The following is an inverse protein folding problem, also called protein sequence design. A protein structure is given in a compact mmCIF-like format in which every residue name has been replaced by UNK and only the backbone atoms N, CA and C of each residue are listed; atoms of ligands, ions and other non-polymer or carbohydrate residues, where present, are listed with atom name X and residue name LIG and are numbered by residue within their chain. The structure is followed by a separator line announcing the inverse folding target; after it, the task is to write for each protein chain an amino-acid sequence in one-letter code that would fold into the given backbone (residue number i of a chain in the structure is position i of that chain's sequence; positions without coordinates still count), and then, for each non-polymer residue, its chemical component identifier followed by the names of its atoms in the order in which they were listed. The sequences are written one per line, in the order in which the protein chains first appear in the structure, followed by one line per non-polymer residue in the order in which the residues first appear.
data_IF_116380946909
#
_entry.id   IF_116380946909
#
_cell.length_a   1.000
_cell.length_b   1.000
_cell.length_c   1.000
_cell.angle_alpha   90.00
_cell.angle_beta   90.00
_cell.angle_gamma   90.00
#
_symmetry.space_group_name_H-M   'P 1'
#
loop_
_entity.id
_entity.type
_entity.pdbx_description
1 polymer ?
#
# COMPACT_ATOMS: atom_id res chain seq x y z
N UNK A 1 21.95 -94.58 1.97
CA UNK A 1 20.99 -94.32 2.91
C UNK A 1 21.98 -93.03 3.56
N UNK A 2 21.90 -91.60 3.81
CA UNK A 2 22.09 -90.89 4.69
C UNK A 2 21.04 -88.96 3.46
N UNK A 3 20.69 -88.62 4.34
CA UNK A 3 19.28 -87.89 4.53
C UNK A 3 20.33 -86.38 4.10
N UNK A 4 19.78 -85.47 2.90
CA UNK A 4 19.44 -83.90 2.76
C UNK A 4 19.15 -83.12 3.33
N UNK A 5 19.86 -82.67 4.51
CA UNK A 5 19.07 -81.58 5.78
C UNK A 5 19.03 -80.13 4.93
N UNK A 6 18.22 -79.28 4.52
CA UNK A 6 18.60 -78.04 4.24
C UNK A 6 18.99 -77.23 4.95
N UNK A 7 19.41 -76.11 4.83
CA UNK A 7 19.13 -74.53 5.58
C UNK A 7 19.06 -73.91 4.61
N UNK A 8 17.63 -73.67 4.23
CA UNK A 8 17.22 -72.12 3.67
C UNK A 8 17.46 -70.97 4.67
N UNK A 9 19.01 -70.24 4.15
CA UNK A 9 18.76 -69.24 4.69
C UNK A 9 17.76 -67.84 3.85
N UNK A 10 16.74 -67.31 4.12
CA UNK A 10 15.88 -66.40 3.93
C UNK A 10 16.76 -65.01 3.65
N UNK A 11 18.04 -64.78 2.45
CA UNK A 11 17.91 -63.29 2.14
C UNK A 11 16.99 -63.14 1.18
N UNK A 12 16.34 -62.35 1.79
CA UNK A 12 14.74 -62.18 1.42
C UNK A 12 14.19 -60.80 2.55
N UNK A 13 14.65 -59.76 2.64
CA UNK A 13 14.16 -58.79 3.42
C UNK A 13 15.15 -57.47 2.46
N UNK A 14 14.73 -57.18 1.24
CA UNK A 14 14.83 -56.00 0.51
C UNK A 14 13.94 -55.16 1.05
N UNK A 15 14.78 -54.05 1.89
CA UNK A 15 13.70 -53.01 2.02
C UNK A 15 13.71 -51.90 0.75
N UNK A 16 12.21 -52.64 1.08
CA UNK A 16 12.01 -51.25 -0.44
C UNK A 16 11.86 -49.74 0.29
N UNK A 17 13.49 -49.11 -0.39
CA UNK A 17 13.51 -47.73 0.43
C UNK A 17 13.29 -46.84 -0.43
N UNK A 18 12.25 -47.51 -1.84
CA UNK A 18 11.75 -46.20 -2.60
C UNK A 18 10.29 -45.52 -1.83
N UNK A 19 10.04 -46.05 -0.90
CA UNK A 19 8.25 -45.61 -0.46
C UNK A 19 8.51 -44.63 0.36
N UNK A 20 9.55 -44.70 1.42
CA UNK A 20 10.41 -43.84 2.79
C UNK A 20 10.79 -42.53 1.56
N UNK A 21 11.46 -42.90 0.45
CA UNK A 21 12.26 -41.72 0.13
C UNK A 21 11.51 -40.30 -0.52
N UNK A 22 10.09 -41.32 -1.14
CA UNK A 22 9.25 -40.36 -2.09
C UNK A 22 8.76 -39.71 -0.98
N UNK A 23 8.18 -40.16 0.29
CA UNK A 23 7.67 -39.43 1.63
C UNK A 23 8.68 -38.23 2.08
N UNK A 24 9.66 -38.69 2.85
CA UNK A 24 10.65 -37.85 2.94
C UNK A 24 10.99 -36.31 1.53
N UNK A 25 10.85 -37.16 0.61
CA UNK A 25 10.98 -35.96 -0.21
C UNK A 25 9.81 -34.98 -0.30
N UNK A 26 8.58 -35.84 -0.38
CA UNK A 26 7.56 -35.26 -0.62
C UNK A 26 7.32 -33.62 0.77
N UNK A 27 7.82 -34.23 1.74
CA UNK A 27 7.73 -33.64 3.19
C UNK A 27 8.99 -32.17 2.72
N UNK A 28 10.10 -32.43 2.13
CA UNK A 28 11.15 -31.33 2.40
C UNK A 28 10.00 -30.36 1.42
N UNK A 29 10.09 -30.82 0.18
CA UNK A 29 9.49 -30.17 -0.59
C UNK A 29 7.80 -29.29 -0.21
N UNK A 30 7.18 -29.96 0.86
CA UNK A 30 6.47 -29.20 1.34
C UNK A 30 6.74 -27.48 1.93
N UNK A 31 7.59 -28.40 3.07
CA UNK A 31 8.41 -27.19 4.13
C UNK A 31 9.31 -26.50 3.32
N UNK A 32 9.91 -26.35 2.07
CA UNK A 32 10.65 -25.12 1.13
C UNK A 32 9.40 -24.45 0.93
N UNK A 33 8.00 -24.94 0.45
CA UNK A 33 7.61 -23.74 -0.22
C UNK A 33 6.97 -23.62 0.77
N UNK A 34 6.52 -24.01 2.20
CA UNK A 34 6.00 -23.04 2.70
C UNK A 34 7.42 -22.42 3.76
N UNK A 35 8.46 -22.28 3.87
CA UNK A 35 9.53 -22.02 4.23
C UNK A 35 9.94 -20.34 3.39
N UNK A 36 9.26 -20.65 2.29
CA UNK A 36 10.09 -19.81 0.61
C UNK A 36 8.64 -18.91 0.20
N UNK A 37 7.49 -19.38 0.91
CA UNK A 37 6.28 -18.32 0.76
C UNK A 37 7.14 -17.08 1.42
N UNK A 38 6.83 -15.88 0.65
CA UNK A 38 6.99 -14.50 0.59
C UNK A 38 6.02 -13.95 1.98
N UNK A 39 7.11 -13.44 2.73
CA UNK A 39 6.53 -13.51 4.20
C UNK A 39 5.31 -12.07 4.15
N UNK A 40 4.17 -12.62 4.63
CA UNK A 40 3.46 -11.55 4.53
C UNK A 40 3.92 -10.38 4.84
N UNK A 41 3.70 -9.26 4.03
CA UNK A 41 4.32 -7.65 4.57
C UNK A 41 3.24 -7.17 5.48
N UNK A 42 3.62 -7.30 6.91
CA UNK A 42 3.09 -7.23 7.74
C UNK A 42 3.62 -5.65 7.39
N UNK A 43 2.12 -4.75 6.89
CA UNK A 43 2.18 -3.22 7.24
C UNK A 43 2.48 -2.81 8.07
N UNK A 44 3.19 -2.25 8.95
CA UNK A 44 3.27 -1.62 10.13
C UNK A 44 2.35 -0.12 9.50
N UNK A 45 1.82 -0.26 10.68
CA UNK A 45 0.99 1.01 10.95
C UNK A 45 1.97 2.17 11.49
N UNK A 46 2.03 3.16 10.45
CA UNK A 46 3.14 3.92 10.45
C UNK A 46 3.54 5.16 11.72
N UNK A 47 1.96 5.75 11.97
CA UNK A 47 1.51 6.44 13.38
C UNK A 47 0.08 6.84 13.15
N UNK A 48 -0.36 6.96 14.25
CA UNK A 48 -1.69 7.65 14.12
C UNK A 48 -1.71 8.97 14.88
N UNK A 49 -2.54 9.64 14.36
CA UNK A 49 -2.47 11.12 14.72
C UNK A 49 -3.83 11.74 15.53
N UNK A 50 -3.74 12.49 16.57
CA UNK A 50 -4.57 13.23 16.87
C UNK A 50 -5.18 14.18 16.48
N UNK A 51 -6.59 14.35 16.10
CA UNK A 51 -6.99 15.29 15.36
C UNK A 51 -7.29 16.93 16.40
N UNK A 52 -6.27 17.28 16.70
CA UNK A 52 -6.32 18.50 17.09
C UNK A 52 -5.49 19.96 16.92
N UNK A 53 -5.32 20.00 15.78
CA UNK A 53 -4.29 20.66 14.74
C UNK A 53 -2.98 21.25 15.39
N UNK A 54 -2.69 20.15 16.33
CA UNK A 54 -1.06 20.50 16.51
C UNK A 54 -0.54 19.38 16.32
N UNK A 55 1.02 19.86 16.10
CA UNK A 55 1.99 18.58 15.07
C UNK A 55 2.75 17.80 15.94
N UNK A 56 2.60 18.07 17.32
CA UNK A 56 3.43 17.40 18.57
C UNK A 56 3.39 15.83 17.91
N UNK A 57 2.45 15.09 17.34
CA UNK A 57 2.42 14.00 17.38
C UNK A 57 3.02 13.30 15.57
N UNK A 58 3.38 14.12 15.04
CA UNK A 58 3.94 14.39 13.63
C UNK A 58 6.07 14.14 13.84
N UNK A 59 6.39 13.13 12.98
CA UNK A 59 7.53 13.20 12.57
C UNK A 59 7.95 13.72 11.69
N UNK A 60 9.55 15.03 12.07
CA UNK A 60 9.10 15.72 11.12
C UNK A 60 10.39 15.28 9.92
N UNK A 61 10.92 13.81 10.19
CA UNK A 61 12.21 13.12 9.03
C UNK A 61 11.42 12.39 8.64
N UNK A 62 10.45 11.64 8.60
CA UNK A 62 9.55 10.65 8.08
C UNK A 62 8.35 10.92 7.35
N UNK A 63 8.05 11.91 8.35
CA UNK A 63 6.28 12.09 7.66
C UNK A 63 6.16 13.43 6.84
N UNK A 64 7.10 14.18 7.18
CA UNK A 64 7.04 15.34 5.96
C UNK A 64 7.62 15.58 4.57
N UNK A 65 6.89 15.58 3.88
CA UNK A 65 6.74 15.18 2.46
C UNK A 65 7.55 16.82 1.57
N UNK A 66 7.61 18.11 1.99
CA UNK A 66 8.02 18.93 1.59
C UNK A 66 8.11 19.99 2.45
N UNK A 67 8.60 21.28 1.98
CA UNK A 67 8.64 22.18 2.66
C UNK A 67 8.60 23.85 2.34
N UNK A 68 8.47 23.84 0.78
CA UNK A 68 8.52 25.28 -0.53
C UNK A 68 7.38 26.17 -0.27
N UNK A 69 6.70 25.85 0.17
CA UNK A 69 5.27 26.72 0.74
C UNK A 69 4.45 26.40 1.96
N UNK A 70 5.46 26.21 2.82
CA UNK A 70 4.92 25.36 3.85
C UNK A 70 5.42 24.11 4.50
N UNK A 71 5.04 23.41 5.48
CA UNK A 71 5.27 21.75 5.99
C UNK A 71 4.52 21.20 5.80
N UNK A 72 4.25 20.35 4.26
CA UNK A 72 3.24 19.29 4.10
C UNK A 72 3.17 17.74 5.08
N UNK A 73 2.18 17.13 5.31
CA UNK A 73 2.91 15.57 6.07
C UNK A 73 2.05 14.98 5.34
N UNK A 74 2.52 13.77 5.98
CA UNK A 74 1.28 12.31 5.39
C UNK A 74 1.89 11.50 6.52
N UNK A 75 1.11 10.49 6.45
CA UNK A 75 1.24 9.53 7.54
C UNK A 75 -0.28 8.74 7.31
N UNK A 76 -0.05 7.33 7.51
CA UNK A 76 -0.76 6.22 8.18
C UNK A 76 -1.53 5.76 8.87
N UNK A 77 -2.46 4.86 9.26
CA UNK A 77 -2.44 3.65 9.77
C UNK A 77 -4.34 2.77 9.65
N UNK A 78 -4.11 1.66 10.27
CA UNK A 78 -4.53 0.85 9.78
C UNK A 78 -6.33 1.01 9.34
N UNK A 79 -6.96 2.27 9.79
CA UNK A 79 -8.14 2.78 9.72
C UNK A 79 -8.35 4.30 8.61
N UNK A 80 -7.31 4.92 8.91
CA UNK A 80 -7.49 6.23 8.04
C UNK A 80 -5.73 7.16 7.67
N UNK A 81 -5.66 7.80 6.40
CA UNK A 81 -4.80 8.51 5.85
C UNK A 81 -5.03 9.73 6.42
N UNK A 82 -3.65 10.23 7.38
CA UNK A 82 -3.36 11.76 7.70
C UNK A 82 -3.07 12.49 6.78
N UNK A 83 -3.13 13.71 6.52
CA UNK A 83 -2.72 14.50 6.30
C UNK A 83 -2.59 15.79 7.11
N UNK A 84 -1.62 16.39 7.20
CA UNK A 84 -1.47 17.96 7.84
C UNK A 84 -0.56 19.31 7.19
N UNK A 85 -0.90 20.28 6.75
CA UNK A 85 -0.27 21.51 6.42
C UNK A 85 -0.05 22.31 7.39
N UNK A 86 0.95 23.04 7.30
CA UNK A 86 1.92 23.89 8.09
C UNK A 86 2.37 24.82 7.35
N UNK A 87 1.47 26.08 7.51
CA UNK A 87 1.98 27.28 7.01
C UNK A 87 3.18 28.15 7.44
N UNK A 88 3.15 27.74 8.70
CA UNK A 88 4.00 28.63 9.99
C UNK A 88 3.26 29.68 10.50
N UNK A 89 2.20 29.99 10.27
CA UNK A 89 1.35 31.38 10.20
C UNK A 89 -0.25 30.82 10.27
N UNK A 90 -0.65 32.23 10.46
CA UNK A 90 -2.33 31.86 10.19
C UNK A 90 -2.58 32.11 8.92
N UNK A 91 -3.56 31.45 8.64
CA UNK A 91 -4.17 31.56 7.38
C UNK A 91 -4.99 32.87 6.95
N UNK A 92 -4.58 34.11 6.29
CA UNK A 92 -5.26 34.96 6.18
C UNK A 92 -6.12 35.49 4.85
N UNK A 93 -5.84 34.51 3.99
CA UNK A 93 -6.64 34.64 2.89
C UNK A 93 -6.57 33.63 2.11
N UNK A 94 -7.37 33.23 0.83
CA UNK A 94 -7.48 32.14 -0.08
C UNK A 94 -5.93 31.70 -1.10
N UNK A 95 -5.04 32.61 -1.26
CA UNK A 95 -3.92 31.69 -1.89
C UNK A 95 -3.45 30.31 -1.80
N UNK A 96 -3.66 29.67 -0.50
CA UNK A 96 -2.86 28.60 -0.17
C UNK A 96 -4.22 27.10 -0.31
N UNK A 97 -3.69 25.79 -1.64
CA UNK A 97 -4.86 25.57 -1.53
C UNK A 97 -4.47 24.20 -2.05
N UNK A 98 -4.53 23.31 -1.36
CA UNK A 98 -4.08 21.72 -1.11
C UNK A 98 -4.62 21.24 -2.14
N UNK A 99 -4.27 20.08 -2.78
CA UNK A 99 -4.74 19.08 -3.92
C UNK A 99 -3.87 17.77 -3.30
N UNK A 100 -4.91 17.00 -3.45
CA UNK A 100 -4.52 15.24 -3.32
C UNK A 100 -4.80 14.79 -3.96
N UNK A 101 -4.14 14.72 -4.68
CA UNK A 101 -4.49 13.45 -6.32
C UNK A 101 -4.18 11.97 -6.17
N UNK A 102 -4.95 11.59 -6.11
CA UNK A 102 -5.36 9.92 -5.62
C UNK A 102 -5.48 8.63 -7.03
N UNK A 103 -4.64 8.05 -6.96
CA UNK A 103 -4.56 6.67 -7.70
C UNK A 103 -5.19 5.43 -6.86
N UNK A 104 -6.36 4.76 -6.97
CA UNK A 104 -6.97 3.38 -6.23
C UNK A 104 -6.80 2.17 -7.23
N UNK A 105 -5.81 2.19 -8.43
CA UNK A 105 -5.51 1.18 -8.97
C UNK A 105 -3.88 1.38 -9.32
N UNK A 106 -3.46 -0.01 -9.84
CA UNK A 106 -2.10 -0.09 -10.35
C UNK A 106 -1.85 0.73 -11.49
N UNK A 107 -0.32 1.22 -11.08
CA UNK A 107 0.52 2.33 -11.73
C UNK A 107 0.17 1.65 -13.43
N UNK A 108 -0.38 0.38 -13.88
CA UNK A 108 -0.07 -0.12 -15.20
C UNK A 108 -1.82 -0.21 -16.01
N UNK A 109 -2.38 0.42 -14.75
CA UNK A 109 -3.96 0.47 -14.79
C UNK A 109 -4.60 1.72 -15.57
N UNK A 110 -5.51 2.03 -16.72
CA UNK A 110 -5.53 2.71 -17.82
C UNK A 110 -6.63 3.54 -17.03
N UNK A 111 -7.63 3.10 -16.37
CA UNK A 111 -8.19 3.96 -15.36
C UNK A 111 -7.79 5.14 -14.94
N UNK A 112 -8.58 6.24 -14.65
CA UNK A 112 -8.23 7.90 -14.55
C UNK A 112 -7.71 8.21 -15.34
N UNK A 113 -6.77 9.71 -15.07
CA UNK A 113 -6.39 10.71 -15.87
C UNK A 113 -4.64 11.09 -15.50
N UNK A 114 -3.67 11.64 -16.10
CA UNK A 114 -3.11 12.10 -15.94
C UNK A 114 -2.49 13.64 -16.01
N UNK A 115 -4.41 14.24 -16.14
CA UNK A 115 -4.47 15.82 -16.11
C UNK A 115 -4.86 16.31 -15.26
N UNK A 116 -4.97 17.70 -14.16
CA UNK A 116 -5.26 18.11 -12.98
C UNK A 116 -6.84 18.78 -13.17
N UNK A 117 -7.42 18.31 -12.17
CA UNK A 117 -8.47 19.81 -12.55
C UNK A 117 -7.76 20.85 -12.92
N UNK A 118 -8.53 21.49 -13.76
CA UNK A 118 -8.51 22.96 -14.14
C UNK A 118 -9.03 23.90 -13.40
N UNK A 119 -7.99 24.85 -12.90
CA UNK A 119 -8.51 25.35 -11.95
C UNK A 119 -7.38 27.10 -12.08
N UNK A 120 -6.77 27.47 -12.79
CA UNK A 120 -6.28 28.31 -13.36
C UNK A 120 -5.00 27.58 -14.58
N UNK A 121 -5.54 26.64 -15.60
CA UNK A 121 -4.66 25.95 -16.33
C UNK A 121 -4.54 24.53 -15.82
N UNK A 122 -4.25 23.73 -16.93
CA UNK A 122 -3.83 22.36 -16.43
C UNK A 122 -2.73 21.81 -16.48
N UNK A 123 -2.43 21.36 -15.23
CA UNK A 123 -1.15 20.07 -14.63
C UNK A 123 -0.87 18.43 -14.88
N UNK A 124 -0.10 18.16 -15.67
CA UNK A 124 0.22 16.90 -16.20
C UNK A 124 1.04 16.16 -14.62
N UNK A 125 0.07 15.56 -14.04
CA UNK A 125 0.24 14.47 -13.17
C UNK A 125 0.86 13.52 -13.39
N UNK A 126 1.82 13.01 -12.64
CA UNK A 126 3.05 11.88 -12.83
C UNK A 126 2.80 10.55 -13.22
N UNK A 127 1.20 10.01 -12.42
CA UNK A 127 0.52 9.33 -12.09
C UNK A 127 -0.84 9.33 -12.90
N UNK A 128 -1.74 8.21 -13.14
CA UNK A 128 -3.10 8.06 -13.37
C UNK A 128 -4.22 8.32 -12.08
N UNK A 129 -4.77 9.87 -11.82
CA UNK A 129 -5.29 9.80 -10.62
C UNK A 129 -6.96 9.64 -11.18
N UNK A 130 -7.04 8.94 -10.57
CA UNK A 130 -8.90 8.61 -10.80
C UNK A 130 -9.77 10.00 -9.64
N UNK A 131 -9.48 10.08 -8.51
CA UNK A 131 -9.64 10.73 -7.29
C UNK A 131 -8.56 12.39 -7.21
N UNK A 132 -9.70 13.31 -6.97
CA UNK A 132 -8.67 14.32 -5.92
C UNK A 132 -9.51 14.82 -4.92
N UNK A 133 -8.77 15.02 -4.08
CA UNK A 133 -9.66 15.68 -2.63
C UNK A 133 -9.02 17.25 -3.26
N UNK A 134 -9.74 18.31 -2.44
CA UNK A 134 -9.31 19.82 -2.48
C UNK A 134 -9.20 20.59 -1.00
N UNK A 135 -8.75 21.09 -0.03
CA UNK A 135 -8.95 22.01 0.86
C UNK A 135 -8.08 23.21 0.59
N UNK A 136 -8.87 24.15 1.34
CA UNK A 136 -9.18 25.23 1.18
C UNK A 136 -8.72 25.87 3.02
N UNK A 137 -7.74 26.19 3.52
CA UNK A 137 -7.83 26.18 5.23
C UNK A 137 -8.61 27.81 5.62
N UNK A 138 -7.96 28.79 4.47
CA UNK A 138 -8.64 29.99 5.14
C UNK A 138 -10.33 29.64 4.97
N UNK A 139 -10.97 29.57 3.70
CA UNK A 139 -12.33 29.82 3.32
C UNK A 139 -12.79 27.76 4.26
N UNK A 140 -11.96 27.58 5.00
CA UNK A 140 -12.36 25.97 5.29
C UNK A 140 -13.42 25.29 4.20
N UNK A 141 -13.20 25.62 3.14
CA UNK A 141 -13.63 24.79 2.17
C UNK A 141 -13.34 23.88 2.17
N UNK A 142 -13.73 22.45 1.30
CA UNK A 142 -13.54 21.62 1.29
C UNK A 142 -14.11 20.75 0.12
N UNK A 143 -13.71 20.05 -0.87
CA UNK A 143 -14.47 19.28 -2.09
C UNK A 143 -13.48 18.31 -2.72
N UNK A 144 -14.39 17.15 -3.27
CA UNK A 144 -14.06 15.56 -3.88
C UNK A 144 -14.60 16.19 -4.92
N UNK A 145 -13.48 15.21 -6.24
CA UNK A 145 -13.63 15.46 -7.48
C UNK A 145 -13.35 13.95 -7.59
N UNK A 146 -14.37 13.12 -8.68
CA UNK A 146 -13.84 12.15 -9.28
C UNK A 146 -13.65 12.01 -10.75
N UNK A 147 -12.83 11.56 -11.55
CA UNK A 147 -12.56 11.16 -12.96
C UNK A 147 -13.89 10.26 -13.80
N UNK A 148 -15.00 10.55 -14.51
CA UNK A 148 -16.17 10.09 -14.99
C UNK A 148 -15.15 9.34 -16.40
N UNK A 149 -14.29 9.06 -17.13
CA UNK A 149 -13.78 9.03 -18.04
C UNK A 149 -13.35 10.34 -19.23
N UNK A 150 -14.21 11.20 -18.93
CA UNK A 150 -13.64 12.19 -19.72
C UNK A 150 -13.92 13.65 -19.08
N UNK A 151 -14.32 13.75 -17.78
CA UNK A 151 -13.96 14.83 -17.01
C UNK A 151 -13.95 15.09 -15.85
N UNK A 152 -13.38 15.86 -15.06
CA UNK A 152 -13.42 15.74 -13.51
C UNK A 152 -14.85 16.50 -13.18
N UNK A 153 -15.57 15.02 -12.37
CA UNK A 153 -17.31 15.54 -11.59
C UNK A 153 -16.90 15.45 -10.15
N UNK A 154 -18.17 16.35 -9.43
CA UNK A 154 -18.15 16.19 -8.05
C UNK A 154 -18.77 17.84 -8.05
N UNK A 155 -19.02 18.10 -6.57
CA UNK A 155 -19.63 19.26 -6.41
C UNK A 155 -18.47 20.70 -6.77
N UNK A 156 -18.99 21.40 -7.18
CA UNK A 156 -17.69 22.97 -6.93
C UNK A 156 -19.00 23.59 -5.53
N UNK A 157 -19.02 23.23 -4.51
CA UNK A 157 -19.40 23.63 -3.60
C UNK A 157 -18.97 25.13 -2.63
N UNK A 158 -19.02 25.98 -3.87
CA UNK A 158 -18.51 27.46 -3.75
C UNK A 158 -19.60 28.37 -4.86
N UNK A 159 -20.73 27.78 -4.49
CA UNK A 159 -21.60 28.47 -5.15
C UNK A 159 -22.50 29.98 -3.86
#
# INVERSE_FOLDING_TARGET
MRKIIGIIGNFGKRITSVPIMIEIAGALITFIFIALMPARSFATTNNTITIDADLADWADNDEMLGTSYGQFYFTWDADAFYFAYNRGGSFTADPDIVWIYISTVTPTSNVGTFTSVDWNGTHTLPFRAGYVYLFRPYSEYKTYRNWTGSAWSGDWAGG
#
